data_IF_853232846872
#
_entry.id   IF_853232846872
#
_cell.length_a   1.000
_cell.length_b   1.000
_cell.length_c   1.000
_cell.angle_alpha   90.00
_cell.angle_beta   90.00
_cell.angle_gamma   90.00
#
_symmetry.space_group_name_H-M   'P 1'
#
loop_
_entity.id
_entity.type
_entity.pdbx_description
1 polymer ?
#
# COMPACT_ATOMS: atom_id res chain seq x y z
N UNK A 1 -6.43 -10.72 5.20
CA UNK A 1 -6.05 -9.18 6.24
C UNK A 1 -5.01 -10.46 7.57
N UNK A 2 -4.89 -11.13 7.61
CA UNK A 2 -3.36 -11.30 8.51
C UNK A 2 -2.07 -11.18 8.32
N UNK A 3 -1.87 -10.82 7.61
CA UNK A 3 -0.21 -10.50 6.65
C UNK A 3 0.37 -11.56 6.18
N UNK A 4 1.49 -11.49 5.88
CA UNK A 4 2.34 -12.99 5.33
C UNK A 4 3.52 -13.18 6.33
N UNK A 5 3.28 -12.39 7.79
CA UNK A 5 3.61 -12.58 8.93
C UNK A 5 3.19 -12.80 10.26
N UNK A 6 3.58 -13.74 11.11
CA UNK A 6 2.58 -14.42 12.19
C UNK A 6 2.82 -13.06 13.51
N UNK A 7 3.71 -12.26 13.06
CA UNK A 7 3.62 -10.99 14.30
C UNK A 7 2.60 -10.00 13.72
N UNK A 8 2.54 -10.07 12.69
CA UNK A 8 1.57 -9.10 12.08
C UNK A 8 0.33 -9.13 12.42
N UNK A 9 -0.27 -8.79 13.31
CA UNK A 9 -1.31 -8.77 13.97
C UNK A 9 -1.78 -7.37 14.59
N UNK A 10 -1.29 -6.60 14.15
CA UNK A 10 -1.77 -5.14 14.58
C UNK A 10 -2.52 -4.33 13.44
N UNK A 11 -2.00 -5.15 11.86
CA UNK A 11 -3.09 -4.38 10.44
C UNK A 11 -3.85 -4.87 10.70
N UNK A 12 -4.20 -6.05 11.39
CA UNK A 12 -5.65 -6.47 11.20
C UNK A 12 -6.74 -5.81 12.53
N UNK A 13 -6.49 -5.61 13.14
CA UNK A 13 -6.85 -4.41 14.49
C UNK A 13 -7.26 -3.50 13.51
N UNK A 14 -6.81 -2.87 13.25
CA UNK A 14 -6.91 -1.51 12.50
C UNK A 14 -7.41 -1.28 10.54
N UNK A 15 -7.83 -2.50 10.49
CA UNK A 15 -8.68 -2.80 9.01
C UNK A 15 -7.05 -2.46 7.93
N UNK A 16 -5.94 -2.04 8.17
CA UNK A 16 -4.97 -1.49 6.97
C UNK A 16 -4.80 -3.06 6.33
N UNK A 17 -5.12 -2.47 4.94
CA UNK A 17 -4.51 -3.37 3.88
C UNK A 17 -3.86 -2.20 2.76
N UNK A 18 -3.16 -2.50 2.13
CA UNK A 18 -2.53 -2.23 0.92
C UNK A 18 -3.82 -2.23 -0.11
N UNK A 19 -3.99 -1.45 -0.79
CA UNK A 19 -5.03 -1.30 -1.79
C UNK A 19 -5.12 0.01 -2.72
N UNK A 20 -5.75 0.01 -4.22
CA UNK A 20 -6.01 1.38 -4.96
C UNK A 20 -7.04 1.92 -4.47
N UNK A 21 -7.02 3.16 -5.08
CA UNK A 21 -8.29 4.42 -5.09
C UNK A 21 -7.81 4.90 -6.60
N UNK A 22 -9.32 5.24 -7.06
CA UNK A 22 -9.64 6.25 -8.27
C UNK A 22 -9.36 7.75 -7.95
N UNK A 23 -9.11 7.82 -6.90
CA UNK A 23 -8.68 9.34 -6.34
C UNK A 23 -7.19 9.43 -6.28
N UNK A 24 -6.48 8.63 -6.22
CA UNK A 24 -5.17 8.85 -6.29
C UNK A 24 -4.46 8.46 -7.76
N UNK A 25 -3.41 9.79 -7.83
CA UNK A 25 -3.00 10.39 -8.90
C UNK A 25 -2.05 8.78 -9.09
N UNK A 26 -1.38 8.90 -10.72
CA UNK A 26 -0.39 8.02 -11.23
C UNK A 26 0.81 8.94 -11.04
N UNK A 27 0.46 10.32 -10.93
CA UNK A 27 1.81 10.90 -11.38
C UNK A 27 2.24 11.57 -9.83
N UNK A 28 3.53 12.01 -9.46
CA UNK A 28 3.71 12.99 -8.21
C UNK A 28 3.47 14.31 -7.98
N UNK A 29 2.29 13.85 -6.85
CA UNK A 29 1.34 15.02 -6.14
C UNK A 29 2.42 16.01 -4.89
N UNK A 30 3.54 15.27 -4.72
CA UNK A 30 4.19 16.54 -3.60
C UNK A 30 4.24 17.89 -4.49
N UNK A 31 4.14 19.00 -3.77
CA UNK A 31 3.63 19.38 -2.67
C UNK A 31 2.08 19.54 -2.00
N UNK A 32 1.35 19.31 -3.42
CA UNK A 32 -0.11 18.92 -3.30
C UNK A 32 -0.58 18.24 -1.88
N UNK A 33 0.12 16.71 -1.91
CA UNK A 33 -0.24 15.83 -1.16
C UNK A 33 -1.92 14.75 -1.81
N UNK A 34 -1.52 13.87 -1.56
CA UNK A 34 -2.71 12.65 -1.87
C UNK A 34 -3.97 13.38 -0.72
N UNK A 35 -5.18 12.55 -1.44
CA UNK A 35 -6.10 12.27 -0.20
C UNK A 35 -5.93 11.58 0.49
N UNK A 36 -6.87 12.34 1.99
CA UNK A 36 -6.27 12.03 3.19
C UNK A 36 -6.74 10.32 3.47
N UNK A 37 -5.78 9.34 3.76
CA UNK A 37 -6.44 8.03 4.12
C UNK A 37 -6.16 8.26 5.22
N UNK A 38 -6.92 6.81 5.71
CA UNK A 38 -7.18 6.98 7.58
C UNK A 38 -5.75 5.68 8.00
N UNK A 39 -4.99 5.43 7.50
CA UNK A 39 -4.00 4.62 7.52
C UNK A 39 -3.31 3.63 6.60
N UNK A 40 -4.26 3.57 5.45
CA UNK A 40 -4.32 2.43 4.55
C UNK A 40 -3.07 3.31 3.77
N UNK A 41 -2.02 2.45 3.30
CA UNK A 41 -1.24 2.53 2.09
C UNK A 41 -2.16 2.53 0.60
N UNK A 42 -2.53 3.70 -0.09
CA UNK A 42 -3.15 3.34 -1.10
C UNK A 42 -2.84 4.15 -2.18
N UNK A 43 -2.72 3.39 -3.58
CA UNK A 43 -2.19 3.78 -4.83
C UNK A 43 -3.42 3.84 -5.87
N UNK A 44 -2.42 4.24 -7.10
CA UNK A 44 -3.49 4.78 -8.04
C UNK A 44 -3.69 3.11 -8.64
N UNK A 45 -5.12 3.45 -9.33
CA UNK A 45 -5.36 2.09 -10.25
C UNK A 45 -4.35 1.62 -11.62
N UNK A 46 -3.86 1.96 -11.78
CA UNK A 46 -2.58 1.97 -12.63
C UNK A 46 -1.96 1.07 -12.14
N UNK A 47 -1.11 2.07 -11.30
CA UNK A 47 0.07 1.39 -9.73
C UNK A 47 -0.09 0.26 -9.80
N UNK A 48 -1.34 0.02 -9.44
CA UNK A 48 -1.73 -1.62 -8.60
C UNK A 48 -1.61 -2.18 -10.10
N UNK A 49 -2.09 -2.03 -11.39
CA UNK A 49 -1.67 -3.37 -11.82
C UNK A 49 -0.50 -4.02 -12.35
N UNK A 50 0.11 -2.74 -12.10
CA UNK A 50 1.62 -2.86 -12.48
C UNK A 50 2.70 -3.87 -10.94
N UNK A 51 2.33 -3.16 -9.99
CA UNK A 51 2.55 -4.06 -8.96
C UNK A 51 1.92 -5.11 -8.03
N UNK A 52 0.89 -5.59 -8.60
CA UNK A 52 -0.34 -6.56 -8.14
C UNK A 52 0.60 -7.90 -8.48
N UNK A 53 1.54 -7.91 -10.11
CA UNK A 53 2.16 -9.21 -10.60
C UNK A 53 3.28 -9.13 -9.80
N UNK A 54 3.58 -8.14 -9.30
CA UNK A 54 5.48 -8.26 -8.66
C UNK A 54 5.05 -8.54 -7.56
N UNK A 55 3.88 -8.62 -6.76
CA UNK A 55 3.87 -9.02 -5.04
C UNK A 55 3.08 -10.50 -5.39
N UNK A 56 2.69 -11.03 -6.09
CA UNK A 56 2.39 -12.68 -6.32
C UNK A 56 3.62 -13.10 -6.84
N UNK A 57 4.54 -12.56 -7.34
CA UNK A 57 5.84 -13.87 -7.54
C UNK A 57 6.66 -13.26 -6.87
N UNK A 58 6.38 -12.52 -5.62
CA UNK A 58 7.23 -12.70 -5.21
C UNK A 58 7.82 -14.22 -3.99
N UNK A 59 8.82 -14.52 -3.89
CA UNK A 59 9.18 -15.88 -3.44
C UNK A 59 9.53 -15.85 -1.55
N UNK A 60 9.29 -14.42 -1.78
CA UNK A 60 10.05 -13.88 -0.12
C UNK A 60 8.65 -12.91 0.28
N UNK A 61 8.97 -12.80 1.76
CA UNK A 61 7.82 -11.62 2.25
C UNK A 61 8.56 -10.15 1.81
N UNK A 62 7.46 -9.46 0.99
CA UNK A 62 7.48 -8.28 0.82
C UNK A 62 7.62 -7.03 1.70
N UNK A 63 8.82 -6.40 2.53
CA UNK A 63 8.42 -5.06 3.22
C UNK A 63 7.90 -3.72 2.82
N UNK A 64 7.25 -3.46 3.22
CA UNK A 64 6.74 -2.28 3.18
C UNK A 64 7.10 -1.15 3.70
N UNK A 65 8.05 -0.09 3.04
CA UNK A 65 8.85 0.83 4.10
C UNK A 65 8.33 1.92 3.81
N UNK A 66 7.86 2.86 4.58
CA UNK A 66 7.78 4.53 4.59
C UNK A 66 8.91 5.03 5.59
N UNK A 67 9.42 6.22 4.71
CA UNK A 67 10.93 6.37 5.09
C UNK A 67 10.16 8.35 5.04
N UNK A 68 10.80 9.04 6.49
CA UNK A 68 10.47 10.23 6.37
C UNK A 68 11.85 11.10 5.70
N UNK A 69 11.73 12.28 5.29
CA UNK A 69 12.42 13.15 4.82
C UNK A 69 13.41 13.68 6.28
#
# INVERSE_FOLDING_TARGET
MHGLEETNSNSLKRFIVFHSWNLMSDEEVFPKGSPEGWGCPTISNNAMKEIDPILQSSEKPVLMWIFNK
#
